data_IF_628406104512
#
_entry.id   IF_628406104512
#
_cell.length_a   1.000
_cell.length_b   1.000
_cell.length_c   1.000
_cell.angle_alpha   90.00
_cell.angle_beta   90.00
_cell.angle_gamma   90.00
#
_symmetry.space_group_name_H-M   'P 1'
#
loop_
_entity.id
_entity.type
_entity.pdbx_description
1 polymer ?
#
# COMPACT_ATOMS: atom_id res chain seq x y z
N UNK A 1 16.18 10.61 12.98
CA UNK A 1 15.04 11.15 13.66
C UNK A 1 13.47 10.60 12.76
N UNK A 2 12.63 10.17 13.56
CA UNK A 2 11.26 9.18 13.16
C UNK A 2 10.71 10.15 11.98
N UNK A 3 10.53 11.69 12.37
CA UNK A 3 10.39 12.39 11.37
C UNK A 3 10.42 12.69 10.44
N UNK A 4 11.76 12.29 10.03
CA UNK A 4 12.18 12.16 8.36
C UNK A 4 12.15 10.53 7.52
N UNK A 5 11.41 10.12 8.64
CA UNK A 5 11.10 8.36 7.60
C UNK A 5 9.93 8.46 7.08
N UNK A 6 9.93 7.47 5.97
CA UNK A 6 8.82 7.07 5.37
C UNK A 6 8.01 5.82 5.88
N UNK A 7 6.59 5.90 6.01
CA UNK A 7 6.16 4.39 6.04
C UNK A 7 5.23 3.87 5.05
N UNK A 8 4.48 2.61 4.76
CA UNK A 8 3.74 2.64 3.97
C UNK A 8 2.84 1.87 4.41
N UNK A 9 1.27 2.05 3.17
CA UNK A 9 0.38 1.35 3.71
C UNK A 9 -1.17 3.07 4.51
N UNK A 10 -2.23 2.48 3.90
CA UNK A 10 -3.11 3.29 4.26
C UNK A 10 -3.67 4.13 3.22
N UNK A 11 -4.72 4.73 3.65
CA UNK A 11 -5.81 5.04 2.37
C UNK A 11 -5.17 6.11 1.20
N UNK A 12 -3.98 6.83 2.18
CA UNK A 12 -3.19 7.76 0.26
C UNK A 12 -1.92 6.92 0.35
N UNK A 13 -1.38 5.65 -0.07
CA UNK A 13 -0.91 4.85 -0.30
C UNK A 13 -1.28 3.62 -0.47
N UNK A 14 -0.38 2.35 -0.25
CA UNK A 14 -0.94 1.28 -0.44
C UNK A 14 -1.81 0.85 -0.22
N UNK A 15 -3.13 0.76 -0.43
CA UNK A 15 -4.45 0.85 0.54
C UNK A 15 -4.74 -0.63 0.93
N UNK A 16 -4.03 -1.58 0.22
CA UNK A 16 -4.48 -3.01 0.65
C UNK A 16 -4.02 -3.09 1.88
N UNK A 17 -2.52 -2.35 2.67
CA UNK A 17 -2.04 -2.50 3.71
C UNK A 17 -2.73 -1.01 4.72
N UNK A 18 -2.61 -1.51 5.97
CA UNK A 18 -2.85 -0.46 7.23
C UNK A 18 -2.08 0.36 6.94
N UNK A 19 -2.23 1.56 7.79
CA UNK A 19 -0.65 2.54 7.86
C UNK A 19 0.35 1.60 8.55
N UNK A 20 1.74 2.03 8.36
CA UNK A 20 2.68 1.25 8.81
C UNK A 20 2.75 -0.21 9.02
N UNK A 21 2.15 -0.80 8.02
CA UNK A 21 2.21 -2.54 8.04
C UNK A 21 2.73 -3.07 6.90
N UNK A 22 3.58 -1.85 6.26
CA UNK A 22 3.77 -2.67 4.85
C UNK A 22 5.47 -2.63 4.93
N UNK A 23 6.17 -3.42 4.96
CA UNK A 23 7.96 -3.36 4.59
C UNK A 23 8.20 -3.33 6.26
N UNK A 24 9.46 -2.72 6.36
CA UNK A 24 10.71 -2.70 5.01
C UNK A 24 11.04 -3.70 4.22
N UNK A 25 10.87 -3.59 3.32
CA UNK A 25 11.35 -4.60 2.16
C UNK A 25 10.77 -5.75 2.25
N UNK A 26 10.99 -6.83 2.72
CA UNK A 26 10.64 -8.21 2.76
C UNK A 26 10.00 -8.73 3.91
N UNK A 27 9.99 -7.71 4.85
CA UNK A 27 10.27 -8.39 6.67
C UNK A 27 8.81 -8.50 6.96
N UNK A 28 8.39 -9.13 8.03
CA UNK A 28 7.50 -9.20 8.36
C UNK A 28 6.27 -8.45 9.08
N UNK A 29 6.42 -7.04 8.60
CA UNK A 29 6.01 -6.31 9.89
C UNK A 29 6.03 -6.41 11.33
N UNK A 30 7.30 -6.67 11.60
CA UNK A 30 7.20 -7.14 12.96
C UNK A 30 7.12 -5.76 14.30
N UNK A 31 7.47 -4.90 13.84
CA UNK A 31 6.60 -3.26 14.58
C UNK A 31 5.67 -3.20 14.71
N UNK A 32 4.88 -2.37 15.44
CA UNK A 32 3.85 -1.84 15.53
C UNK A 32 3.82 -0.15 14.46
N UNK A 33 5.24 0.07 14.22
CA UNK A 33 5.23 0.90 13.49
C UNK A 33 6.53 0.86 12.20
N UNK A 34 6.38 0.41 10.88
CA UNK A 34 7.30 0.01 10.33
C UNK A 34 7.42 1.32 9.65
N UNK A 35 8.77 1.93 9.05
CA UNK A 35 9.59 3.03 8.94
C UNK A 35 10.89 3.05 8.31
N UNK A 36 11.37 3.30 7.30
CA UNK A 36 12.66 4.04 6.60
C UNK A 36 12.73 4.79 6.04
N UNK A 37 14.10 5.39 5.43
CA UNK A 37 14.38 6.22 4.97
C UNK A 37 14.63 5.79 3.15
N UNK A 38 13.96 4.97 2.58
CA UNK A 38 13.99 5.07 1.14
C UNK A 38 12.06 4.60 0.82
N UNK A 39 11.52 5.12 0.24
CA UNK A 39 10.41 4.78 -0.68
C UNK A 39 9.64 4.93 -2.22
N UNK A 40 9.80 3.76 -2.93
CA UNK A 40 9.06 4.12 -4.02
C UNK A 40 7.13 3.41 -3.47
N UNK A 41 6.75 4.64 -4.20
CA UNK A 41 5.05 4.21 -4.53
C UNK A 41 4.42 4.65 -5.65
N UNK A 42 3.57 3.80 -6.31
CA UNK A 42 2.61 3.75 -7.57
C UNK A 42 2.01 3.69 -7.66
N UNK A 43 0.61 4.52 -7.84
CA UNK A 43 -0.43 4.27 -7.73
C UNK A 43 -1.17 4.35 -9.20
N UNK A 44 -2.48 3.32 -9.65
CA UNK A 44 -2.69 3.58 -10.97
C UNK A 44 -4.25 3.29 -10.92
N UNK A 45 -5.44 4.59 -10.64
CA UNK A 45 -6.73 4.69 -10.48
C UNK A 45 -7.54 4.91 -12.00
N UNK A 46 -8.62 3.76 -12.05
CA UNK A 46 -9.34 3.87 -13.09
C UNK A 46 -11.04 3.80 -12.44
N UNK A 47 -11.58 5.15 -12.76
CA UNK A 47 -12.87 6.11 -12.51
C UNK A 47 -13.38 6.13 -13.22
N UNK A 48 -14.92 5.44 -12.91
CA UNK A 48 -15.55 5.57 -13.95
C UNK A 48 -17.45 5.78 -12.97
N UNK A 49 -18.46 6.28 -13.72
CA UNK A 49 -19.73 6.88 -13.84
C UNK A 49 -20.35 5.68 -12.87
N UNK A 50 -21.35 5.46 -11.81
CA UNK A 50 -22.10 4.42 -11.69
C UNK A 50 -23.53 4.75 -11.95
N UNK A 51 -24.04 5.70 -10.95
CA UNK A 51 -25.43 6.60 -11.05
C UNK A 51 -25.04 7.86 -9.61
N UNK A 52 -25.85 9.32 -10.73
CA UNK A 52 -26.04 10.29 -10.26
C UNK A 52 -24.61 10.84 -9.84
N UNK A 53 -24.62 11.01 -7.99
CA UNK A 53 -22.69 11.61 -7.49
C UNK A 53 -21.87 10.09 -7.35
N UNK A 54 -22.75 9.10 -7.42
CA UNK A 54 -21.86 7.58 -7.14
C UNK A 54 -20.73 7.17 -8.14
N UNK A 55 -19.75 7.47 -7.96
CA UNK A 55 -18.65 6.80 -8.83
C UNK A 55 -17.98 5.86 -8.14
N UNK A 56 -17.57 4.98 -9.21
CA UNK A 56 -16.55 3.63 -9.13
C UNK A 56 -15.33 3.99 -9.33
N UNK A 57 -14.51 3.35 -8.94
CA UNK A 57 -12.79 2.76 -9.64
C UNK A 57 -12.59 1.70 -9.19
N UNK A 58 -11.59 1.30 -10.06
CA UNK A 58 -10.42 0.32 -9.87
C UNK A 58 -9.29 0.67 -9.58
N UNK A 59 -8.47 0.48 -8.79
CA UNK A 59 -7.15 0.75 -8.63
C UNK A 59 -6.19 -0.47 -8.54
N UNK A 60 -4.96 -0.22 -8.43
CA UNK A 60 -3.75 -1.24 -8.54
C UNK A 60 -2.38 0.39 -7.79
N UNK A 61 -1.53 -0.01 -7.05
CA UNK A 61 -1.34 0.31 -5.69
C UNK A 61 -0.16 -0.55 -5.72
N UNK A 62 1.23 0.03 -5.99
CA UNK A 62 2.83 -0.80 -5.96
C UNK A 62 3.58 0.19 -5.14
N UNK A 63 4.05 -0.30 -4.28
CA UNK A 63 5.28 0.44 -3.33
C UNK A 63 5.80 -0.05 -2.39
N UNK A 64 6.76 -0.04 -1.35
CA UNK A 64 7.78 -0.77 -0.37
C UNK A 64 8.39 0.71 0.15
N UNK A 65 8.96 0.50 1.32
CA UNK A 65 9.62 1.40 2.15
C UNK A 65 11.34 0.14 2.52
N UNK A 66 12.75 0.98 2.40
CA UNK A 66 13.82 0.13 2.65
C UNK A 66 14.60 0.79 3.33
N UNK A 67 15.55 0.43 3.87
CA UNK A 67 16.34 1.20 4.61
C UNK A 67 17.37 1.80 3.54
N UNK A 68 18.04 2.50 3.13
CA UNK A 68 19.84 2.79 2.23
C UNK A 68 20.64 4.14 3.19
N UNK A 69 21.88 3.71 3.26
CA UNK A 69 23.00 3.90 3.83
C UNK A 69 22.74 4.24 4.92
N UNK A 70 22.16 3.16 5.75
CA UNK A 70 22.07 3.43 7.06
C UNK A 70 22.51 2.17 7.57
N UNK A 71 22.44 2.28 9.00
CA UNK A 71 23.13 1.18 10.40
C UNK A 71 22.11 0.18 10.07
N UNK A 72 21.20 -0.23 9.41
CA UNK A 72 20.69 -1.32 9.20
C UNK A 72 21.03 -2.66 8.74
N UNK A 73 21.35 -3.79 9.24
CA UNK A 73 22.20 -4.61 8.47
C UNK A 73 21.36 -5.78 7.93
N UNK A 74 19.99 -5.74 8.18
CA UNK A 74 19.70 -6.74 7.19
C UNK A 74 19.12 -6.68 6.03
N UNK A 75 19.47 -7.88 5.45
CA UNK A 75 19.07 -7.56 3.84
C UNK A 75 17.40 -7.31 3.34
N UNK A 76 17.15 -8.02 4.16
CA UNK A 76 15.15 -8.28 4.13
C UNK A 76 14.81 -6.61 4.27
N UNK A 77 15.81 -5.87 5.08
CA UNK A 77 15.11 -4.20 5.32
C UNK A 77 15.63 -3.33 4.66
N UNK A 78 16.71 -3.60 4.07
CA UNK A 78 17.82 -2.73 3.17
C UNK A 78 17.75 -2.78 1.56
N UNK A 79 17.81 -1.73 1.03
CA UNK A 79 17.74 -1.84 -0.57
C UNK A 79 19.18 -2.00 -0.70
N UNK A 80 19.22 -3.11 -1.56
CA UNK A 80 20.98 -3.76 -1.88
C UNK A 80 21.30 -3.44 -3.37
N UNK A 81 20.27 -3.23 -4.29
CA UNK A 81 19.94 -3.14 -5.74
C UNK A 81 19.10 -3.24 -6.41
N UNK A 82 18.74 -3.50 -7.76
CA UNK A 82 17.87 -3.78 -8.76
C UNK A 82 16.71 -5.29 -8.00
N UNK A 83 17.96 -6.39 -7.60
CA UNK A 83 17.26 -7.49 -6.80
C UNK A 83 15.78 -6.93 -5.72
N UNK A 84 16.16 -5.98 -4.72
CA UNK A 84 15.22 -5.02 -3.90
C UNK A 84 13.68 -4.97 -4.53
N UNK A 85 13.77 -4.21 -5.93
CA UNK A 85 12.63 -4.31 -6.80
C UNK A 85 11.49 -5.33 -6.36
N UNK A 86 11.75 -6.56 -6.40
CA UNK A 86 11.36 -7.96 -6.59
C UNK A 86 10.22 -7.72 -4.95
N UNK A 87 10.66 -7.21 -3.80
CA UNK A 87 10.07 -6.44 -2.86
C UNK A 87 8.95 -5.52 -2.80
N UNK A 88 8.83 -5.05 -4.00
CA UNK A 88 7.55 -4.60 -4.46
C UNK A 88 6.17 -4.94 -3.91
N UNK A 89 5.43 -4.25 -2.74
CA UNK A 89 4.22 -4.89 -2.96
C UNK A 89 3.02 -4.45 -4.10
N UNK A 90 1.88 -5.13 -4.24
CA UNK A 90 1.16 -5.24 -5.32
C UNK A 90 -0.19 -4.95 -4.25
N UNK A 91 -1.19 -3.84 -3.88
CA UNK A 91 -2.40 -4.00 -3.21
C UNK A 91 -3.37 -3.70 -5.05
N UNK A 92 -4.61 -4.55 -5.15
CA UNK A 92 -5.61 -4.02 -6.17
C UNK A 92 -7.10 -4.03 -5.12
N UNK A 93 -7.78 -3.16 -6.05
CA UNK A 93 -8.96 -2.99 -5.03
C UNK A 93 -10.14 -2.24 -6.12
N UNK A 94 -11.15 -2.40 -5.49
CA UNK A 94 -12.38 -1.56 -5.96
C UNK A 94 -12.60 -0.27 -4.90
N UNK A 95 -13.09 0.56 -5.18
CA UNK A 95 -13.72 1.82 -4.61
C UNK A 95 -15.33 2.42 -5.11
N UNK A 96 -15.65 3.15 -3.95
CA UNK A 96 -16.71 3.79 -4.00
C UNK A 96 -16.52 5.37 -3.78
N UNK A 97 -16.89 6.12 -4.46
CA UNK A 97 -16.49 7.76 -4.05
C UNK A 97 -18.38 7.91 -4.73
N UNK A 98 -18.13 9.26 -3.46
CA UNK A 98 -19.56 9.99 -3.21
C UNK A 98 -18.52 11.37 -3.67
N UNK A 99 -19.56 12.25 -4.65
CA UNK A 99 -19.20 13.32 -5.04
C UNK A 99 -19.51 14.58 -4.21
N UNK A 100 -19.19 15.01 -3.35
CA UNK A 100 -20.15 16.77 -2.65
C UNK A 100 -19.75 17.66 -3.59
N UNK A 101 -20.51 18.64 -3.72
CA UNK A 101 -20.20 19.96 -4.03
C UNK A 101 -18.37 20.20 -3.49
N UNK A 102 -18.04 19.85 -2.59
CA UNK A 102 -16.46 20.86 -2.10
C UNK A 102 -15.80 19.18 -1.44
N UNK A 103 -16.22 18.35 -1.59
CA UNK A 103 -15.23 17.20 -1.42
C UNK A 103 -15.70 15.62 -1.66
N UNK A 104 -14.74 15.10 -2.31
CA UNK A 104 -15.30 13.56 -2.25
C UNK A 104 -14.84 12.86 -1.03
N UNK A 105 -16.54 11.72 -0.54
CA UNK A 105 -16.15 11.14 0.31
C UNK A 105 -15.47 9.59 -0.44
N UNK A 106 -14.49 8.80 -0.03
CA UNK A 106 -14.20 7.55 -0.60
C UNK A 106 -14.09 6.70 0.12
N UNK A 107 -14.37 5.40 -0.07
CA UNK A 107 -14.47 4.12 0.47
C UNK A 107 -13.96 3.04 -0.44
N UNK A 108 -12.40 2.83 -0.64
CA UNK A 108 -11.68 2.01 -0.94
C UNK A 108 -11.79 0.38 -0.32
N UNK A 109 -11.63 -0.62 -0.61
CA UNK A 109 -11.22 -2.11 -0.26
C UNK A 109 -10.44 -2.58 -1.08
N UNK A 110 -9.18 -2.42 -0.44
CA UNK A 110 -7.76 -3.09 -0.89
C UNK A 110 -7.76 -4.46 -0.62
N UNK A 111 -7.07 -5.18 -1.76
CA UNK A 111 -6.88 -6.66 -1.43
C UNK A 111 -5.29 -6.62 -1.81
N UNK A 112 -4.39 -7.31 -0.72
CA UNK A 112 -2.66 -7.86 -0.93
C UNK A 112 -2.80 -8.98 -2.37
N UNK A 113 -2.81 -8.30 -3.29
CA UNK A 113 -2.15 -9.20 -4.69
C UNK A 113 -0.44 -9.90 -4.68
N UNK A 114 0.02 -8.91 -4.30
CA UNK A 114 1.29 -9.71 -4.00
C UNK A 114 1.83 -9.03 -2.67
N UNK A 115 1.76 -10.04 -1.91
CA UNK A 115 2.88 -9.77 -0.27
C UNK A 115 4.42 -10.21 -0.65
N UNK A 116 5.51 -9.34 -0.20
CA UNK A 116 6.76 -9.27 -0.15
C UNK A 116 7.05 -10.04 1.29
N UNK A 117 6.54 -10.13 2.28
CA UNK A 117 6.58 -10.64 3.60
C UNK A 117 6.43 -11.90 3.76
N UNK A 118 5.81 -12.68 2.47
CA UNK A 118 5.09 -13.97 2.07
C UNK A 118 6.27 -14.58 2.26
N UNK A 119 6.38 -15.71 2.75
CA UNK A 119 7.42 -17.22 1.62
C UNK A 119 7.24 -17.15 0.05
N UNK A 120 8.45 -16.97 -0.62
CA UNK A 120 7.98 -16.78 -1.85
C UNK A 120 6.94 -17.80 -2.62
N UNK A 121 6.87 -18.59 -2.39
CA UNK A 121 5.26 -19.78 -2.77
C UNK A 121 3.97 -19.21 -2.65
N UNK A 122 3.55 -18.14 -1.39
CA UNK A 122 2.87 -17.61 -0.66
C UNK A 122 2.78 -16.09 -1.31
N UNK A 123 3.75 -15.22 -2.06
CA UNK A 123 3.72 -14.07 -2.06
C UNK A 123 1.94 -13.31 -2.75
N UNK A 124 1.73 -14.51 -3.59
CA UNK A 124 0.87 -13.40 -5.02
C UNK A 124 -0.48 -14.37 -4.27
N UNK A 125 -1.40 -13.65 -3.59
CA UNK A 125 -3.04 -14.26 -3.91
C UNK A 125 -3.57 -14.87 -2.67
N UNK A 126 -2.70 -15.08 -2.14
CA UNK A 126 -2.94 -15.55 -0.77
C UNK A 126 -3.85 -14.77 -0.09
N UNK A 127 -3.50 -14.04 0.41
CA UNK A 127 -4.50 -13.20 0.92
C UNK A 127 -5.84 -11.96 0.47
N UNK A 128 -5.82 -12.36 -0.96
CA UNK A 128 -6.74 -11.72 -1.71
C UNK A 128 -8.19 -12.50 -1.39
N UNK A 129 -8.74 -12.32 -0.18
CA UNK A 129 -10.19 -12.47 -0.10
C UNK A 129 -10.80 -12.07 0.76
N UNK A 130 -11.90 -11.55 1.22
CA UNK A 130 -12.84 -10.61 1.86
C UNK A 130 -12.43 -10.51 3.13
N UNK A 131 -11.47 -11.71 3.49
CA UNK A 131 -11.58 -11.47 5.10
C UNK A 131 -10.10 -11.05 5.58
N UNK A 132 -9.60 -10.64 4.65
CA UNK A 132 -8.35 -10.26 4.50
C UNK A 132 -7.95 -8.86 4.41
N UNK A 133 -9.37 -7.92 3.39
CA UNK A 133 -9.72 -6.98 2.44
C UNK A 133 -9.45 -6.26 3.43
N UNK A 134 -8.39 -4.98 3.41
CA UNK A 134 -8.35 -3.90 3.97
C UNK A 134 -9.59 -2.72 3.59
N UNK A 135 -10.41 -1.95 4.50
CA UNK A 135 -10.82 -1.03 4.04
C UNK A 135 -10.60 0.39 4.42
N UNK A 136 -10.44 1.00 3.65
CA UNK A 136 -9.68 2.82 3.87
C UNK A 136 -10.88 3.67 3.24
N UNK A 137 -11.19 4.77 4.55
CA UNK A 137 -12.02 5.59 4.42
C UNK A 137 -11.78 6.68 3.82
N UNK A 138 -11.93 7.83 3.70
CA UNK A 138 -10.70 9.14 3.40
C UNK A 138 -11.70 10.19 2.57
N UNK A 139 -11.29 11.38 2.29
CA UNK A 139 -12.34 12.47 2.39
C UNK A 139 -10.70 12.96 0.76
N UNK A 140 -11.53 13.74 -0.18
CA UNK A 140 -10.78 13.90 -1.03
C UNK A 140 -10.11 12.80 -1.95
N UNK A 141 -9.32 13.21 -2.79
CA UNK A 141 -8.34 12.60 -3.30
C UNK A 141 -7.41 12.01 -2.88
N UNK A 142 -6.53 10.58 -3.14
CA UNK A 142 -5.11 9.75 -2.69
C UNK A 142 -4.21 10.59 -2.40
N UNK A 143 -3.81 11.20 -3.57
CA UNK A 143 -3.02 12.09 -3.96
C UNK A 143 -2.97 12.72 -4.90
#
# INVERSE_FOLDING_TARGET
PFVRSYFAGGANDIRAWSPYSLGPGRTDAINDFNEANLKISLNLEYRFPVIGNFKGALFADAGNIWNVFDNVVDPAATFTGFDSLEDIALGTGFGLRYDFTYFVLRADLGFKTYNPAEEISKRWFTDFNFSNAVLQIGINYPF
#
